data_IF_379405531625
#
_entry.id   IF_379405531625
#
_cell.length_a   1.000
_cell.length_b   1.000
_cell.length_c   1.000
_cell.angle_alpha   90.00
_cell.angle_beta   90.00
_cell.angle_gamma   90.00
#
_symmetry.space_group_name_H-M   'P 1'
#
loop_
_entity.id
_entity.type
_entity.pdbx_description
1 polymer ?
#
# COMPACT_ATOMS: atom_id res chain seq x y z
N UNK A 1 -27.61 2.95 9.90
CA UNK A 1 -27.06 1.75 10.31
C UNK A 1 -26.95 1.78 11.54
N UNK A 2 -27.21 0.58 12.80
CA UNK A 2 -26.46 0.76 13.75
C UNK A 2 -24.59 0.68 14.08
N UNK A 3 -24.35 1.83 14.51
CA UNK A 3 -22.88 1.11 14.21
C UNK A 3 -22.25 1.70 15.69
N UNK A 4 -22.72 1.36 16.64
CA UNK A 4 -23.00 0.95 18.15
C UNK A 4 -21.71 0.87 18.29
N UNK A 5 -21.69 -0.78 17.75
CA UNK A 5 -20.22 -1.23 18.05
C UNK A 5 -19.07 -0.65 17.70
N UNK A 6 -19.31 -0.02 16.72
CA UNK A 6 -18.19 0.71 16.15
C UNK A 6 -17.70 1.86 17.05
N UNK A 7 -18.65 2.32 17.82
CA UNK A 7 -18.34 3.74 18.78
C UNK A 7 -18.22 3.34 19.56
N UNK A 8 -18.37 1.80 20.40
CA UNK A 8 -17.94 1.02 21.71
C UNK A 8 -16.64 1.09 21.48
N UNK A 9 -15.90 0.34 20.28
CA UNK A 9 -14.34 -0.14 20.24
C UNK A 9 -14.23 1.46 20.45
N UNK A 10 -13.96 2.15 19.61
CA UNK A 10 -13.02 2.90 19.74
C UNK A 10 -13.14 4.31 21.03
N UNK A 11 -14.13 4.14 21.51
CA UNK A 11 -14.43 4.48 23.26
C UNK A 11 -13.76 3.79 24.46
N UNK A 12 -13.18 2.40 23.73
CA UNK A 12 -12.82 1.51 24.69
C UNK A 12 -11.44 1.39 24.40
N UNK A 13 -11.17 2.44 23.35
CA UNK A 13 -9.49 2.24 22.46
C UNK A 13 -9.22 1.31 21.67
N UNK A 14 -9.85 0.36 21.65
CA UNK A 14 -9.77 -0.74 20.71
C UNK A 14 -9.58 -0.80 19.18
N UNK A 15 -8.53 -0.19 19.09
CA UNK A 15 -8.45 0.33 17.41
C UNK A 15 -8.19 -0.93 16.45
N UNK A 16 -7.27 -2.65 17.11
CA UNK A 16 -7.42 -3.23 16.28
C UNK A 16 -8.43 -4.04 15.85
N UNK A 17 -9.57 -3.78 16.58
CA UNK A 17 -11.00 -4.68 16.52
C UNK A 17 -11.80 -3.86 15.50
N UNK A 18 -11.69 -2.63 14.81
CA UNK A 18 -12.50 -1.79 14.55
C UNK A 18 -12.41 -1.72 12.56
N UNK A 19 -11.65 -2.61 12.44
CA UNK A 19 -11.16 -2.79 10.91
C UNK A 19 -12.58 -4.20 10.39
N UNK A 20 -12.33 -4.95 11.34
CA UNK A 20 -13.50 -6.75 11.43
C UNK A 20 -14.57 -6.06 11.56
N UNK A 21 -14.93 -4.98 12.58
CA UNK A 21 -16.29 -4.56 12.92
C UNK A 21 -16.62 -3.90 11.56
N UNK A 22 -15.89 -3.10 11.41
CA UNK A 22 -16.67 -2.21 9.82
C UNK A 22 -16.50 -3.47 9.00
N UNK A 23 -15.85 -4.62 8.62
CA UNK A 23 -16.00 -5.26 7.22
C UNK A 23 -17.05 -6.14 7.36
N UNK A 24 -17.30 -6.63 8.71
CA UNK A 24 -18.43 -7.23 8.82
C UNK A 24 -19.98 -6.73 9.07
N UNK A 25 -20.16 -5.24 9.42
CA UNK A 25 -20.80 -4.76 9.45
C UNK A 25 -21.60 -4.29 7.78
N UNK A 26 -19.88 -3.92 7.23
CA UNK A 26 -20.63 -3.40 5.99
C UNK A 26 -20.75 -4.93 4.93
N UNK A 27 -20.70 -5.86 5.07
CA UNK A 27 -20.76 -6.76 4.45
C UNK A 27 -22.68 -7.07 5.35
N UNK A 28 -22.99 -7.53 6.44
CA UNK A 28 -24.34 -7.44 6.61
C UNK A 28 -25.24 -6.03 5.67
N UNK A 29 -24.55 -4.82 5.55
CA UNK A 29 -25.04 -3.95 4.86
C UNK A 29 -25.76 -4.21 3.48
N UNK A 30 -24.73 -4.73 2.94
CA UNK A 30 -24.59 -5.48 1.44
C UNK A 30 -25.58 -6.61 1.22
N UNK A 31 -25.72 -7.27 2.19
CA UNK A 31 -26.64 -8.46 2.62
C UNK A 31 -28.19 -7.59 2.60
N UNK A 32 -28.22 -7.18 2.98
CA UNK A 32 -29.53 -6.17 3.23
C UNK A 32 -29.86 -5.46 2.32
N UNK A 33 -28.91 -5.08 1.62
CA UNK A 33 -29.19 -3.71 0.15
C UNK A 33 -29.65 -2.57 1.13
N UNK A 34 -29.34 -2.00 2.28
CA UNK A 34 -29.23 -1.18 2.65
C UNK A 34 -28.08 -0.11 2.02
N UNK A 35 -28.78 1.34 2.04
CA UNK A 35 -28.05 2.20 1.70
C UNK A 35 -26.46 2.64 2.36
N UNK A 36 -25.36 3.00 1.78
CA UNK A 36 -24.20 2.82 2.37
C UNK A 36 -23.84 4.07 2.29
N UNK A 37 -24.58 5.09 1.66
CA UNK A 37 -24.33 6.76 1.77
C UNK A 37 -23.68 7.24 3.26
N UNK A 38 -24.13 6.83 3.81
CA UNK A 38 -23.88 7.78 5.68
C UNK A 38 -22.55 6.88 6.03
N UNK A 39 -21.79 5.39 5.43
CA UNK A 39 -21.22 5.11 5.86
C UNK A 39 -19.66 5.87 6.23
N UNK A 40 -19.19 4.97 7.63
CA UNK A 40 -18.00 5.99 7.94
C UNK A 40 -16.55 5.77 6.94
N UNK A 41 -16.49 6.18 5.68
CA UNK A 41 -15.81 5.16 4.92
C UNK A 41 -13.80 5.30 5.34
N UNK A 42 -13.96 7.11 5.72
CA UNK A 42 -12.76 7.32 6.47
C UNK A 42 -12.01 6.27 7.15
N UNK A 43 -13.23 6.30 8.60
CA UNK A 43 -12.43 5.94 9.65
C UNK A 43 -12.35 3.83 9.06
N UNK A 44 -12.69 3.34 8.36
CA UNK A 44 -12.82 2.16 7.91
C UNK A 44 -11.67 2.00 7.42
N UNK A 45 -11.29 2.91 6.10
CA UNK A 45 -9.64 2.87 5.30
C UNK A 45 -8.94 3.49 6.78
N UNK A 46 -8.99 4.25 7.55
CA UNK A 46 -8.10 4.76 8.60
C UNK A 46 -7.82 3.09 9.57
N UNK A 47 -8.82 2.39 10.29
CA UNK A 47 -8.35 1.17 10.35
C UNK A 47 -7.53 -0.18 10.11
N UNK A 48 -7.82 0.08 8.95
CA UNK A 48 -6.79 -1.03 7.75
C UNK A 48 -5.44 -0.73 8.09
N UNK A 49 -5.21 0.98 7.48
CA UNK A 49 -4.06 1.55 7.87
C UNK A 49 -2.95 1.07 9.24
N UNK A 50 -3.82 1.09 10.16
CA UNK A 50 -3.86 0.97 11.80
C UNK A 50 -2.99 -0.51 11.68
N UNK A 51 -3.57 -1.14 11.01
CA UNK A 51 -3.38 -2.97 11.87
C UNK A 51 -2.27 -2.72 10.68
N UNK A 52 -2.07 -2.09 9.67
CA UNK A 52 -1.21 -2.21 8.93
C UNK A 52 -1.31 -3.25 7.66
N UNK A 53 -2.93 -3.52 7.20
CA UNK A 53 -2.96 -4.17 5.90
C UNK A 53 -3.45 -3.44 4.99
N UNK A 54 -2.70 -3.38 4.17
CA UNK A 54 -2.27 -2.71 3.16
C UNK A 54 -3.21 -3.23 1.93
N UNK A 55 -3.09 -4.57 2.00
CA UNK A 55 -4.55 -5.48 0.78
C UNK A 55 -5.61 -4.75 1.08
N UNK A 56 -6.02 -4.84 2.45
CA UNK A 56 -7.38 -4.69 2.41
C UNK A 56 -7.62 -3.15 1.96
N UNK A 57 -6.94 -1.92 2.80
CA UNK A 57 -7.17 -0.64 2.33
C UNK A 57 -6.99 -0.68 1.13
N UNK A 58 -6.21 -1.19 0.25
CA UNK A 58 -6.15 -1.12 -1.62
C UNK A 58 -7.30 -1.16 -2.37
N UNK A 59 -8.04 -2.76 -1.96
CA UNK A 59 -8.95 -3.52 -2.13
C UNK A 59 -10.35 -2.43 -1.74
N UNK A 60 -10.44 -2.10 -0.53
CA UNK A 60 -11.20 -1.04 -0.13
C UNK A 60 -11.63 0.36 -0.96
N UNK A 61 -10.11 0.74 -1.36
CA UNK A 61 -10.01 2.07 -2.03
C UNK A 61 -10.76 1.98 -3.80
N UNK A 62 -10.38 1.00 -4.04
CA UNK A 62 -10.85 0.18 -5.49
C UNK A 62 -12.21 -0.11 -5.23
N UNK A 63 -12.54 -0.68 -4.18
CA UNK A 63 -14.21 -0.85 -4.78
C UNK A 63 -14.97 0.73 -4.60
N UNK A 64 -14.84 1.65 -3.74
CA UNK A 64 -15.47 2.41 -3.64
C UNK A 64 -16.02 3.47 -5.10
N UNK A 65 -16.94 3.90 -5.13
CA UNK A 65 -17.60 4.40 -6.49
C UNK A 65 -16.94 6.00 -6.52
N UNK A 66 -16.66 6.49 -7.48
CA UNK A 66 -15.86 8.16 -7.83
C UNK A 66 -16.58 8.60 -6.73
N UNK A 67 -17.64 8.91 -7.01
CA UNK A 67 -18.80 9.98 -6.84
C UNK A 67 -18.42 9.50 -4.97
N UNK A 68 -18.04 8.91 -3.92
CA UNK A 68 -17.71 9.06 -2.57
C UNK A 68 -16.71 9.87 -2.34
N UNK A 69 -15.44 9.16 -3.35
CA UNK A 69 -14.21 9.55 -3.17
C UNK A 69 -14.37 11.34 -3.42
N UNK A 70 -14.93 11.90 -4.43
CA UNK A 70 -14.95 13.04 -4.73
C UNK A 70 -15.60 14.15 -3.88
N UNK A 71 -16.73 13.80 -3.00
CA UNK A 71 -17.64 14.09 -2.23
C UNK A 71 -17.04 14.48 -0.56
N UNK A 72 -15.89 13.17 -0.64
CA UNK A 72 -15.15 13.22 0.89
C UNK A 72 -14.03 13.88 0.88
N UNK A 73 -13.55 14.86 0.80
CA UNK A 73 -12.12 15.28 0.92
C UNK A 73 -11.30 14.46 2.14
N UNK A 74 -11.78 14.22 2.91
CA UNK A 74 -11.12 13.13 4.07
C UNK A 74 -10.59 12.00 4.02
N UNK A 75 -11.68 11.39 3.36
CA UNK A 75 -11.11 9.93 2.81
C UNK A 75 -10.01 9.69 1.96
N UNK A 76 -10.30 10.98 0.62
CA UNK A 76 -8.68 11.39 -0.40
C UNK A 76 -7.42 11.59 0.67
N UNK A 77 -7.59 12.43 1.84
CA UNK A 77 -6.42 12.47 2.81
C UNK A 77 -5.56 11.46 3.21
N UNK A 78 -6.94 10.40 3.71
CA UNK A 78 -6.39 9.60 3.91
C UNK A 78 -5.52 8.50 2.90
N UNK A 79 -6.15 8.43 1.97
CA UNK A 79 -5.43 7.84 1.14
C UNK A 79 -4.20 8.02 0.45
N UNK A 80 -3.94 9.45 0.72
CA UNK A 80 -2.34 10.51 0.41
C UNK A 80 -1.92 9.73 1.26
N UNK A 81 -1.94 9.47 2.41
CA UNK A 81 -0.95 9.06 3.50
C UNK A 81 -0.19 7.88 3.18
N UNK A 82 -0.89 6.64 2.49
CA UNK A 82 -0.61 5.33 2.36
C UNK A 82 -0.18 5.73 0.58
N UNK A 83 -0.45 6.45 0.11
CA UNK A 83 0.38 6.95 -0.97
C UNK A 83 2.14 7.27 -0.36
N UNK A 84 1.62 8.47 0.23
CA UNK A 84 3.24 8.64 0.68
C UNK A 84 3.82 7.96 1.19
N UNK A 85 3.31 7.06 1.89
CA UNK A 85 4.23 5.70 2.18
C UNK A 85 4.78 4.76 1.30
N UNK A 86 4.02 4.45 0.20
CA UNK A 86 4.26 3.98 -0.99
C UNK A 86 5.45 4.57 -1.34
N UNK A 87 5.30 5.89 -1.64
CA UNK A 87 6.23 6.41 -2.29
C UNK A 87 7.97 6.48 -1.90
N UNK A 88 7.56 7.21 -0.53
CA UNK A 88 8.81 6.98 0.41
C UNK A 88 9.39 5.66 0.48
N UNK A 89 8.73 4.40 0.46
CA UNK A 89 9.18 3.05 0.55
C UNK A 89 10.04 2.89 -0.93
N UNK A 90 9.35 3.05 -2.13
CA UNK A 90 10.03 3.06 -3.67
C UNK A 90 11.24 3.97 -3.26
N UNK A 91 11.14 4.95 -2.90
CA UNK A 91 12.22 5.83 -2.91
C UNK A 91 13.25 4.95 -2.27
N UNK A 92 13.01 5.00 -1.02
CA UNK A 92 14.32 3.85 0.15
C UNK A 92 15.22 2.91 -0.25
N UNK A 93 13.76 2.33 -1.10
CA UNK A 93 14.36 1.04 -1.92
C UNK A 93 14.96 1.59 -3.43
N UNK A 94 15.03 2.29 -3.73
CA UNK A 94 16.19 3.05 -5.08
C UNK A 94 17.05 4.03 -4.36
N UNK A 95 17.40 4.39 -3.60
CA UNK A 95 18.44 5.68 -3.65
C UNK A 95 19.39 5.44 -2.78
N UNK A 96 18.96 4.23 -1.12
CA UNK A 96 19.63 3.76 -0.61
C UNK A 96 19.84 2.13 -0.98
N UNK A 97 21.72 1.85 -0.45
CA UNK A 97 22.00 0.60 -0.52
C UNK A 97 21.83 0.03 0.99
N UNK A 98 21.84 1.18 2.18
CA UNK A 98 21.84 1.00 3.64
C UNK A 98 21.32 2.16 4.33
N UNK A 99 20.51 1.84 5.34
CA UNK A 99 19.74 2.64 5.75
C UNK A 99 19.40 1.84 7.37
N UNK A 100 19.51 3.43 8.30
CA UNK A 100 19.15 3.01 9.63
C UNK A 100 17.75 2.62 10.05
N UNK A 101 17.44 1.68 10.45
CA UNK A 101 15.74 1.63 11.10
C UNK A 101 15.35 2.25 11.88
N UNK A 102 15.91 3.41 12.26
CA UNK A 102 15.26 4.65 13.28
C UNK A 102 14.68 5.91 11.76
N UNK A 103 15.91 6.00 10.22
CA UNK A 103 15.26 6.78 9.27
C UNK A 103 14.49 6.00 8.86
N UNK A 104 13.96 4.70 8.42
CA UNK A 104 13.06 4.13 7.75
C UNK A 104 11.28 4.48 8.91
N UNK A 105 11.53 4.10 10.16
CA UNK A 105 10.92 3.89 11.45
C UNK A 105 10.05 5.28 11.24
N UNK A 106 11.06 6.65 10.82
CA UNK A 106 10.97 7.91 10.83
C UNK A 106 10.14 8.27 9.62
N UNK A 107 10.89 8.00 8.64
CA UNK A 107 9.85 8.15 7.14
C UNK A 107 8.62 7.20 6.60
N UNK A 108 8.54 6.33 7.46
CA UNK A 108 7.46 5.50 7.29
C UNK A 108 6.21 5.73 8.07
N UNK A 109 6.47 6.43 8.91
CA UNK A 109 5.76 6.86 10.11
C UNK A 109 5.21 5.86 11.31
N UNK A 110 5.96 4.76 11.07
CA UNK A 110 6.01 3.82 12.49
C UNK A 110 6.72 3.60 12.96
N UNK A 111 6.48 2.28 13.93
CA UNK A 111 7.58 1.96 14.75
C UNK A 111 8.75 1.21 14.36
N UNK A 112 10.13 1.27 15.29
CA UNK A 112 11.30 0.55 14.88
C UNK A 112 10.66 -0.94 14.37
N UNK A 113 10.08 -1.37 15.33
CA UNK A 113 9.59 -2.72 15.57
C UNK A 113 9.38 -3.45 14.02
N UNK A 114 7.95 -2.40 13.81
CA UNK A 114 7.02 -2.64 12.31
C UNK A 114 7.81 -2.17 11.11
N UNK A 115 9.01 -1.20 11.19
CA UNK A 115 9.39 -0.86 10.21
C UNK A 115 10.80 -1.97 10.19
N UNK A 116 11.33 -2.33 10.66
CA UNK A 116 12.11 -4.04 11.04
C UNK A 116 11.15 -5.37 10.15
N UNK A 117 10.31 -5.58 10.31
CA UNK A 117 9.20 -6.41 10.46
C UNK A 117 8.82 -6.33 8.83
N UNK A 118 8.55 -5.17 8.39
CA UNK A 118 7.88 -4.83 6.91
C UNK A 118 9.27 -5.11 5.89
N UNK A 119 10.70 -4.75 6.33
CA UNK A 119 11.68 -4.51 5.63
C UNK A 119 11.94 -5.97 5.63
N UNK A 120 12.08 -7.01 6.61
CA UNK A 120 12.19 -8.37 6.65
C UNK A 120 11.03 -8.76 5.84
N UNK A 121 9.83 -8.66 5.62
CA UNK A 121 8.96 -9.25 4.47
C UNK A 121 8.98 -8.96 3.51
N UNK A 122 9.69 -7.95 2.71
CA UNK A 122 10.10 -7.59 1.65
C UNK A 122 11.56 -7.62 1.13
N UNK A 123 12.17 -8.56 2.04
CA UNK A 123 13.94 -9.55 1.72
C UNK A 123 14.42 -8.24 1.84
N UNK A 124 14.39 -7.20 2.56
CA UNK A 124 15.55 -6.60 3.55
C UNK A 124 16.39 -7.38 4.15
N UNK A 125 17.45 -7.18 4.37
CA UNK A 125 18.50 -7.89 5.19
C UNK A 125 18.48 -6.87 6.01
N UNK A 126 18.58 -7.27 7.40
CA UNK A 126 18.82 -6.24 9.37
C UNK A 126 20.33 -7.13 10.07
N UNK A 127 20.90 -6.30 9.45
CA UNK A 127 22.51 -6.13 10.30
C UNK A 127 22.21 -5.53 11.80
N UNK A 128 21.80 -6.64 12.67
CA UNK A 128 21.66 -6.59 14.29
C UNK A 128 22.73 -5.76 14.90
N UNK A 129 23.89 -6.09 14.70
CA UNK A 129 24.76 -5.31 15.50
C UNK A 129 25.14 -3.94 14.94
N UNK A 130 24.83 -2.99 13.51
CA UNK A 130 24.78 -1.95 13.39
C UNK A 130 23.69 -0.96 13.31
N UNK A 131 22.33 -2.04 13.35
CA UNK A 131 20.87 -1.58 13.40
C UNK A 131 20.58 -0.97 11.82
N UNK A 132 21.50 -1.37 11.06
CA UNK A 132 21.46 -1.04 9.52
C UNK A 132 20.68 -1.67 9.01
N UNK A 133 19.91 -1.83 8.08
CA UNK A 133 18.86 -2.59 7.01
C UNK A 133 19.76 -2.12 5.60
N UNK A 134 19.95 -3.28 5.00
CA UNK A 134 20.56 -3.67 3.82
C UNK A 134 19.21 -3.65 2.67
N UNK A 135 19.14 -2.40 1.94
CA UNK A 135 18.06 -2.67 0.87
C UNK A 135 18.55 -3.57 -0.60
N UNK A 136 18.05 -4.32 -0.64
CA UNK A 136 17.72 -5.11 -1.79
C UNK A 136 17.24 -4.44 -3.06
N UNK A 137 18.08 -3.79 -3.98
CA UNK A 137 17.93 -3.27 -5.17
C UNK A 137 16.77 -4.16 -5.93
N UNK A 138 16.38 -3.84 -6.79
CA UNK A 138 15.98 -4.47 -7.94
C UNK A 138 16.86 -5.03 -8.97
N UNK A 139 17.10 -6.17 -9.06
CA UNK A 139 18.41 -6.25 -10.41
C UNK A 139 17.89 -5.16 -11.18
N UNK A 140 18.57 -4.38 -11.94
CA UNK A 140 18.21 -3.48 -12.98
C UNK A 140 18.53 -4.74 -13.61
N UNK A 141 17.47 -4.88 -14.83
CA UNK A 141 17.25 -5.30 -16.28
C UNK A 141 18.39 -4.62 -16.81
N UNK A 142 19.75 -5.27 -16.93
CA UNK A 142 20.35 -4.45 -17.75
C UNK A 142 19.83 -5.35 -18.82
N UNK A 143 19.61 -4.56 -19.78
CA UNK A 143 18.98 -5.37 -20.74
C UNK A 143 20.44 -5.13 -21.88
N UNK A 144 21.23 -6.47 -21.57
CA UNK A 144 22.57 -7.32 -22.21
C UNK A 144 22.43 -8.27 -23.02
N UNK A 145 21.20 -8.65 -23.58
CA UNK A 145 21.36 -8.93 -24.73
C UNK A 145 20.31 -8.49 -26.03
N UNK A 146 20.68 -7.49 -27.23
CA UNK A 146 20.51 -7.72 -28.17
C UNK A 146 20.60 -8.90 -28.83
N UNK A 147 19.51 -9.66 -28.84
CA UNK A 147 19.32 -10.79 -29.60
C UNK A 147 19.59 -10.23 -31.09
N UNK A 148 20.24 -11.21 -31.39
CA UNK A 148 20.30 -11.47 -32.63
C UNK A 148 19.06 -11.81 -33.87
N UNK A 149 17.78 -12.36 -33.25
CA UNK A 149 16.91 -12.45 -33.49
C UNK A 149 15.87 -10.60 -33.93
N UNK A 150 16.01 -9.69 -32.92
CA UNK A 150 15.96 -8.20 -33.29
C UNK A 150 16.67 -7.27 -34.54
N UNK A 151 17.75 -8.00 -34.12
CA UNK A 151 18.57 -7.63 -35.82
C UNK A 151 18.09 -8.30 -37.17
N UNK A 152 17.59 -9.42 -37.02
CA UNK A 152 17.37 -10.00 -38.26
C UNK A 152 16.03 -9.25 -38.78
N UNK A 153 15.10 -8.86 -37.83
CA UNK A 153 13.77 -8.43 -38.19
C UNK A 153 13.39 -7.04 -38.34
N UNK A 154 14.82 -6.48 -38.13
CA UNK A 154 14.94 -5.27 -38.69
C UNK A 154 15.47 -5.03 -40.16
N UNK A 155 16.26 -6.22 -40.58
CA UNK A 155 16.82 -6.20 -41.47
C UNK A 155 15.55 -6.58 -42.51
N UNK A 156 14.49 -7.75 -42.22
CA UNK A 156 13.14 -8.02 -42.61
C UNK A 156 12.77 -6.67 -42.85
N UNK A 157 12.47 -5.80 -41.98
CA UNK A 157 11.73 -4.80 -42.14
C UNK A 157 12.06 -3.69 -43.61
N UNK A 158 13.15 -3.65 -43.05
CA UNK A 158 14.28 -2.57 -43.99
C UNK A 158 13.38 -3.47 -45.48
N UNK A 159 14.05 -4.58 -46.12
CA UNK A 159 13.36 -5.52 -47.38
C UNK A 159 12.30 -5.27 -47.76
N UNK A 160 10.90 -4.88 -46.77
CA UNK A 160 10.01 -5.07 -47.43
C UNK A 160 9.33 -3.59 -47.53
N UNK A 161 9.96 -2.45 -47.08
CA UNK A 161 10.19 -1.32 -47.20
C UNK A 161 10.70 -0.92 -49.21
N UNK A 162 11.20 -1.77 -49.45
CA UNK A 162 12.48 -1.48 -50.90
C UNK A 162 11.56 -1.93 -51.80
N UNK A 163 10.58 -2.79 -51.67
CA UNK A 163 9.70 -3.15 -52.07
C UNK A 163 8.60 -2.07 -52.61
#
# INVERSE_FOLDING_TARGET
MDLSAVQAALSDKSYTAVASLCDELLLQAASKGTNTDEWPYSVHLLAHLYINDLNSARFFWKSLPQEVKDTRPELAAVWRIESYRQRIFKLLTSAYSTISVADVAHFMGMSEEDATNYAVQIGWSLGAATKMLTVKKPKAQINQKLDASKLQRLTECVFHLEH
#
